data_IF_363426896776
#
_entry.id   IF_363426896776
#
_cell.length_a   1.000
_cell.length_b   1.000
_cell.length_c   1.000
_cell.angle_alpha   90.00
_cell.angle_beta   90.00
_cell.angle_gamma   90.00
#
_symmetry.space_group_name_H-M   'P 1'
#
loop_
_entity.id
_entity.type
_entity.pdbx_description
1 polymer ?
#
# COMPACT_ATOMS: atom_id res chain seq x y z
N UNK A 1 -18.57 14.61 -3.52
CA UNK A 1 -19.36 15.36 -2.82
C UNK A 1 -20.17 16.93 -3.65
N UNK A 2 -21.00 17.33 -3.53
CA UNK A 2 -21.65 18.32 -4.23
C UNK A 2 -21.06 19.41 -3.74
N UNK A 3 -19.65 19.60 -4.07
CA UNK A 3 -19.48 21.63 -4.28
C UNK A 3 -19.19 21.94 -5.21
N UNK A 4 -20.00 21.84 -6.03
CA UNK A 4 -19.64 22.44 -7.59
C UNK A 4 -19.50 23.59 -7.40
N UNK A 5 -20.27 24.66 -7.00
CA UNK A 5 -20.60 25.77 -6.77
C UNK A 5 -19.59 27.10 -5.36
N UNK A 6 -18.49 25.58 -5.09
CA UNK A 6 -17.15 26.57 -4.84
C UNK A 6 -16.21 26.47 -5.40
N UNK A 7 -15.73 27.98 -5.71
CA UNK A 7 -14.85 28.24 -6.68
C UNK A 7 -13.92 29.28 -6.66
N UNK A 8 -13.92 29.83 -5.11
CA UNK A 8 -12.99 30.97 -4.70
C UNK A 8 -12.17 30.50 -2.71
N UNK A 9 -10.73 30.35 -3.40
CA UNK A 9 -10.43 30.26 -2.03
C UNK A 9 -10.60 31.02 -0.62
N UNK A 10 -11.45 32.16 -1.23
CA UNK A 10 -11.99 32.94 0.22
C UNK A 10 -13.22 31.90 0.92
N UNK A 11 -14.03 31.57 -0.37
CA UNK A 11 -15.32 30.33 0.12
C UNK A 11 -14.53 29.12 1.15
N UNK A 12 -13.31 28.65 0.49
CA UNK A 12 -13.07 27.34 0.99
C UNK A 12 -12.22 27.95 2.60
N UNK A 13 -11.92 28.68 2.80
CA UNK A 13 -11.62 29.81 4.22
C UNK A 13 -12.85 29.91 5.25
N UNK A 14 -14.07 30.00 4.18
CA UNK A 14 -14.98 29.89 5.23
C UNK A 14 -15.84 28.66 5.50
N UNK A 15 -15.57 27.66 4.36
CA UNK A 15 -16.02 26.13 4.64
C UNK A 15 -15.40 25.56 5.77
N UNK A 16 -13.90 25.64 5.54
CA UNK A 16 -12.95 25.27 6.72
C UNK A 16 -12.86 25.89 8.00
N UNK A 17 -13.52 26.66 8.14
CA UNK A 17 -13.87 27.39 9.62
C UNK A 17 -15.46 26.82 9.94
N UNK A 18 -16.59 26.76 9.16
CA UNK A 18 -17.62 26.17 9.39
C UNK A 18 -17.95 24.55 9.86
N UNK A 19 -16.67 23.70 9.03
CA UNK A 19 -16.71 22.11 8.89
C UNK A 19 -16.09 21.97 10.17
N UNK A 20 -15.12 22.38 11.08
CA UNK A 20 -14.73 22.17 12.13
C UNK A 20 -14.95 21.38 13.38
N UNK A 21 -17.09 21.25 12.81
CA UNK A 21 -18.15 20.44 13.50
C UNK A 21 -18.36 19.15 13.02
N UNK A 22 -18.38 19.15 11.82
CA UNK A 22 -18.86 17.48 11.23
C UNK A 22 -17.60 17.03 10.36
N UNK A 23 -17.85 15.61 11.06
CA UNK A 23 -16.81 14.41 10.33
C UNK A 23 -17.74 14.07 8.96
N UNK A 24 -17.55 14.19 8.11
CA UNK A 24 -17.57 14.04 6.90
C UNK A 24 -17.25 12.41 6.49
N UNK A 25 -18.20 11.79 6.43
CA UNK A 25 -17.98 10.09 5.94
C UNK A 25 -17.68 9.79 4.57
N UNK A 26 -16.14 9.16 4.56
CA UNK A 26 -15.58 9.01 3.43
C UNK A 26 -16.65 8.49 2.32
N UNK A 27 -16.65 8.72 1.45
CA UNK A 27 -17.10 8.09 -0.10
C UNK A 27 -16.16 7.10 -0.50
N UNK A 28 -16.75 6.57 -1.21
CA UNK A 28 -15.97 5.22 -1.94
C UNK A 28 -15.00 5.92 -2.53
N UNK A 29 -13.75 5.23 -2.50
CA UNK A 29 -11.88 5.60 -2.79
C UNK A 29 -12.10 6.40 -4.31
N UNK A 30 -13.08 5.33 -5.18
CA UNK A 30 -12.81 5.93 -6.05
C UNK A 30 -13.72 7.24 -6.70
N UNK A 31 -15.12 7.29 -6.15
CA UNK A 31 -15.56 8.58 -6.03
C UNK A 31 -14.49 9.90 -5.66
N UNK A 32 -14.24 9.45 -4.19
CA UNK A 32 -13.00 10.37 -3.28
C UNK A 32 -11.88 11.00 -4.39
N UNK A 33 -11.23 9.91 -5.18
CA UNK A 33 -9.88 10.18 -5.72
C UNK A 33 -10.78 10.94 -6.93
N UNK A 34 -11.93 10.86 -7.83
CA UNK A 34 -11.90 11.69 -8.83
C UNK A 34 -12.28 12.93 -8.42
N UNK A 35 -13.36 13.03 -7.33
CA UNK A 35 -13.48 14.58 -6.79
C UNK A 35 -12.36 15.04 -6.15
N UNK A 36 -11.64 14.46 -5.48
CA UNK A 36 -9.72 15.22 -5.07
C UNK A 36 -9.09 15.75 -6.71
N UNK A 37 -9.31 15.17 -7.49
CA UNK A 37 -9.06 15.15 -8.76
C UNK A 37 -9.34 16.67 -9.45
N UNK A 38 -10.53 16.59 -9.67
CA UNK A 38 -11.35 17.21 -10.06
C UNK A 38 -11.11 19.21 -9.15
N UNK A 39 -11.13 19.01 -8.03
CA UNK A 39 -11.03 20.23 -6.68
C UNK A 39 -9.23 20.39 -6.91
N UNK A 40 -9.02 19.42 -7.11
CA UNK A 40 -7.03 19.92 -7.33
C UNK A 40 -7.23 20.79 -8.77
N UNK A 41 -7.87 20.23 -9.86
CA UNK A 41 -7.91 20.97 -11.45
C UNK A 41 -8.57 22.47 -11.10
N UNK A 42 -9.88 22.42 -10.57
CA UNK A 42 -10.50 23.71 -10.38
C UNK A 42 -9.71 25.02 -9.72
N UNK A 43 -8.74 24.27 -8.83
CA UNK A 43 -7.80 25.58 -7.90
C UNK A 43 -6.97 26.02 -8.13
N UNK A 44 -5.94 25.38 -9.39
CA UNK A 44 -5.03 24.92 -10.33
C UNK A 44 -4.17 25.05 -9.07
N UNK A 45 -3.86 24.00 -8.51
CA UNK A 45 -3.12 23.75 -7.24
C UNK A 45 -1.74 23.24 -7.61
N UNK A 46 -1.71 22.74 -9.08
CA UNK A 46 -0.13 22.38 -9.10
C UNK A 46 0.47 23.96 -10.13
N UNK A 47 -0.52 24.81 -10.70
CA UNK A 47 0.15 25.82 -11.84
C UNK A 47 0.78 26.98 -10.75
N UNK A 48 1.76 27.76 -11.11
CA UNK A 48 2.45 28.53 -10.31
C UNK A 48 1.73 29.77 -9.77
N UNK A 49 1.08 29.93 -10.53
CA UNK A 49 0.41 30.97 -10.17
C UNK A 49 -0.63 31.02 -8.82
N UNK A 50 -0.96 29.44 -8.10
CA UNK A 50 -0.97 29.22 -7.20
C UNK A 50 -0.17 29.26 -6.01
N UNK A 51 0.08 30.43 -4.77
CA UNK A 51 0.71 30.81 -3.57
C UNK A 51 0.52 29.36 -3.09
N UNK A 52 1.81 29.21 -2.32
CA UNK A 52 1.94 28.01 -1.30
C UNK A 52 0.85 28.12 0.17
N UNK A 53 0.73 29.68 0.52
CA UNK A 53 -0.43 30.16 1.75
C UNK A 53 -1.97 29.27 0.98
N UNK A 54 -2.08 29.51 -0.17
CA UNK A 54 -3.30 29.10 -0.68
C UNK A 54 -3.57 27.27 -0.96
N UNK A 55 -2.33 26.89 -1.24
CA UNK A 55 -2.18 25.87 -1.10
C UNK A 55 -2.29 24.89 -0.50
N UNK A 56 -1.78 25.55 0.80
CA UNK A 56 -2.23 24.60 2.43
C UNK A 56 -3.66 25.11 2.57
N UNK A 57 -4.62 25.92 2.07
CA UNK A 57 -5.93 26.05 2.27
C UNK A 57 -6.37 25.10 1.73
N UNK A 58 -6.42 24.72 0.45
CA UNK A 58 -6.68 23.41 -0.28
C UNK A 58 -6.40 22.46 0.44
N UNK A 59 -5.31 22.33 0.59
CA UNK A 59 -5.19 20.57 1.01
C UNK A 59 -5.56 20.73 2.63
N UNK A 60 -5.89 21.73 3.25
CA UNK A 60 -6.73 21.42 4.85
C UNK A 60 -7.54 20.87 4.37
N UNK A 61 -8.66 21.83 3.44
CA UNK A 61 -10.05 21.52 2.82
C UNK A 61 -10.15 20.18 2.44
N UNK A 62 -9.22 19.50 1.68
CA UNK A 62 -8.99 18.13 0.80
C UNK A 62 -9.36 17.34 2.54
N UNK A 63 -8.07 17.62 3.42
CA UNK A 63 -8.36 16.89 4.53
C UNK A 63 -9.83 16.50 5.58
N UNK A 64 -10.17 17.56 5.36
CA UNK A 64 -11.37 17.91 6.43
C UNK A 64 -12.20 17.41 5.49
N UNK A 65 -13.04 16.82 4.29
CA UNK A 65 -13.87 16.72 3.54
C UNK A 65 -13.45 15.19 3.64
N UNK A 66 -12.24 14.55 3.42
CA UNK A 66 -11.94 13.27 2.94
C UNK A 66 -11.53 12.16 4.31
N UNK A 67 -11.17 12.92 5.16
CA UNK A 67 -10.97 12.34 6.73
C UNK A 67 -9.27 11.57 6.09
N UNK A 68 -8.72 12.37 5.60
CA UNK A 68 -6.74 11.69 4.73
C UNK A 68 -6.06 12.38 6.09
N UNK A 69 -5.08 11.83 6.16
CA UNK A 69 -4.45 12.59 7.11
C UNK A 69 -3.80 13.24 6.09
N UNK A 70 -2.95 14.61 6.53
CA UNK A 70 -2.29 15.62 5.67
C UNK A 70 -0.99 15.29 4.60
N UNK A 71 -0.52 14.00 5.55
CA UNK A 71 0.89 13.45 4.80
C UNK A 71 0.16 12.31 3.54
N UNK A 72 -0.79 11.83 3.53
CA UNK A 72 -1.88 11.23 2.55
C UNK A 72 -2.42 12.09 1.33
N UNK A 73 -3.30 12.91 2.15
CA UNK A 73 -3.47 13.75 0.98
C UNK A 73 -2.22 14.32 0.06
N UNK A 74 -1.69 15.24 0.80
CA UNK A 74 0.26 15.33 -0.45
C UNK A 74 0.70 14.47 -1.14
N UNK A 75 0.81 12.87 -0.53
CA UNK A 75 1.24 12.12 -1.41
C UNK A 75 0.30 12.00 -2.61
N UNK A 76 -1.31 11.97 -2.30
CA UNK A 76 -2.27 11.87 -3.30
C UNK A 76 -2.08 12.94 -4.72
N UNK A 77 -1.56 14.50 -3.84
CA UNK A 77 -1.58 16.01 -5.06
C UNK A 77 -0.22 15.29 -5.63
N UNK A 78 1.03 14.66 -5.24
CA UNK A 78 2.35 14.47 -5.34
C UNK A 78 1.94 13.29 -7.06
N UNK A 79 1.08 12.98 -6.62
CA UNK A 79 0.77 11.40 -7.38
C UNK A 79 -0.53 12.11 -8.93
N UNK A 80 -1.10 12.67 -8.37
CA UNK A 80 -2.15 13.45 -9.37
C UNK A 80 -0.87 14.37 -10.58
N UNK A 81 -0.12 15.11 -9.76
CA UNK A 81 0.96 15.81 -10.95
C UNK A 81 1.78 15.12 -11.33
N UNK A 82 2.25 14.16 -11.09
CA UNK A 82 3.14 12.65 -11.90
C UNK A 82 1.76 12.17 -13.08
N UNK A 83 0.63 11.67 -12.57
CA UNK A 83 0.30 10.44 -13.50
C UNK A 83 -1.05 11.37 -14.29
N UNK A 84 -1.44 12.53 -13.92
CA UNK A 84 -2.14 13.52 -14.23
C UNK A 84 -3.78 12.80 -13.76
N UNK A 85 -4.04 11.88 -13.24
CA UNK A 85 -5.57 11.49 -13.11
C UNK A 85 -4.84 10.03 -11.78
N UNK A 86 -6.08 10.58 -10.42
CA UNK A 86 -5.92 9.68 -9.55
C UNK A 86 -6.84 8.67 -9.35
N UNK A 87 -6.55 7.17 -9.75
CA UNK A 87 -7.34 5.89 -10.39
C UNK A 87 -6.91 4.94 -8.97
N UNK A 88 -7.97 4.90 -8.33
CA UNK A 88 -7.41 3.31 -7.87
C UNK A 88 -6.58 2.51 -8.06
N UNK A 89 -5.43 2.05 -7.19
CA UNK A 89 -4.71 0.81 -7.91
C UNK A 89 -4.84 -0.01 -7.31
N UNK A 90 -5.77 -0.57 -8.00
CA UNK A 90 -6.13 -2.25 -8.25
C UNK A 90 -5.56 -3.39 -8.31
N UNK A 91 -4.16 -2.86 -8.94
CA UNK A 91 -2.84 -3.82 -9.30
C UNK A 91 -2.15 -4.36 -8.03
N UNK A 92 -1.87 -5.70 -7.84
CA UNK A 92 -0.86 -6.35 -6.94
C UNK A 92 0.01 -5.62 -6.58
N UNK A 93 0.32 -5.64 -5.14
CA UNK A 93 1.31 -5.71 -4.40
C UNK A 93 2.65 -6.28 -5.08
N UNK A 94 3.82 -5.30 -5.09
CA UNK A 94 4.77 -6.42 -4.90
C UNK A 94 5.09 -7.26 -3.93
N UNK A 95 4.96 -8.56 -4.63
CA UNK A 95 4.69 -9.86 -3.78
C UNK A 95 6.66 -10.37 -3.84
N UNK A 96 7.46 -10.91 -2.82
CA UNK A 96 8.72 -11.70 -3.20
C UNK A 96 7.79 -13.22 -3.36
N UNK A 97 8.74 -14.06 -4.80
CA UNK A 97 8.62 -15.25 -5.13
C UNK A 97 8.38 -15.80 -3.84
N UNK A 98 7.53 -16.69 -3.70
CA UNK A 98 7.54 -18.15 -2.69
C UNK A 98 8.49 -18.83 -3.02
N UNK A 99 9.38 -19.67 -2.46
CA UNK A 99 10.12 -20.52 -2.92
C UNK A 99 10.00 -21.47 -2.80
N UNK A 100 9.45 -21.85 -1.26
CA UNK A 100 9.10 -23.16 -0.76
C UNK A 100 7.27 -23.51 -0.69
N UNK A 101 7.34 -24.91 -1.17
CA UNK A 101 5.60 -25.31 -1.23
C UNK A 101 5.39 -25.41 0.06
N UNK A 102 3.78 -25.65 0.31
CA UNK A 102 3.06 -26.19 1.72
C UNK A 102 3.46 -27.63 1.90
N UNK A 103 3.91 -28.62 1.08
CA UNK A 103 4.46 -29.98 0.97
C UNK A 103 5.72 -29.47 1.68
N UNK A 104 6.70 -28.68 1.26
CA UNK A 104 7.89 -28.49 1.13
C UNK A 104 7.90 -28.13 3.03
N UNK A 105 7.04 -27.21 3.70
CA UNK A 105 7.13 -26.88 4.85
C UNK A 105 6.51 -27.70 5.80
N UNK A 106 5.69 -28.84 5.24
CA UNK A 106 5.19 -30.18 5.86
C UNK A 106 6.28 -31.10 5.72
N UNK A 107 6.83 -31.46 5.21
CA UNK A 107 8.18 -32.36 4.77
C UNK A 107 9.19 -31.86 6.26
N UNK A 108 9.46 -30.32 6.04
CA UNK A 108 10.64 -29.96 6.94
C UNK A 108 9.59 -30.17 8.34
N UNK A 109 8.62 -30.04 8.85
CA UNK A 109 7.56 -30.56 10.28
C UNK A 109 8.00 -32.10 10.28
N UNK A 110 7.82 -32.57 9.58
CA UNK A 110 7.48 -34.39 9.89
C UNK A 110 9.09 -34.74 10.25
N UNK A 111 9.97 -34.06 9.24
CA UNK A 111 11.90 -34.45 9.77
C UNK A 111 12.42 -33.74 11.06
N UNK A 112 11.58 -32.62 11.64
CA UNK A 112 11.64 -31.60 12.61
C UNK A 112 11.26 -32.59 13.43
N UNK A 113 10.30 -33.01 13.61
CA UNK A 113 9.20 -34.04 14.61
C UNK A 113 10.40 -35.84 14.77
N UNK A 114 10.61 -35.92 13.59
CA UNK A 114 11.08 -37.59 13.64
C UNK A 114 12.45 -37.37 14.33
N UNK A 115 12.98 -36.42 14.58
CA UNK A 115 14.15 -36.47 15.22
C UNK A 115 14.71 -35.29 16.39
N UNK A 116 13.38 -34.55 17.26
CA UNK A 116 13.10 -34.55 18.37
C UNK A 116 13.92 -33.12 18.41
N UNK A 117 13.44 -32.06 17.18
CA UNK A 117 13.76 -30.61 17.16
C UNK A 117 15.26 -30.52 17.66
N UNK A 118 16.19 -30.93 16.60
CA UNK A 118 17.85 -30.43 16.87
C UNK A 118 17.71 -29.01 16.20
N UNK A 119 18.72 -29.38 16.46
CA UNK A 119 20.30 -27.96 16.04
C UNK A 119 19.56 -27.24 14.31
N UNK A 120 19.49 -26.43 13.75
CA UNK A 120 19.23 -25.88 12.40
C UNK A 120 20.20 -26.56 11.77
N UNK A 121 22.12 -26.59 12.20
CA UNK A 121 22.98 -27.78 11.09
C UNK A 121 22.57 -28.92 11.16
N UNK A 122 22.45 -29.50 12.47
CA UNK A 122 22.10 -31.05 12.40
C UNK A 122 20.43 -31.57 11.25
N UNK A 123 19.63 -30.74 11.48
CA UNK A 123 18.48 -30.58 10.72
C UNK A 123 18.92 -30.46 9.01
N UNK A 124 19.54 -29.27 8.72
CA UNK A 124 20.51 -29.12 7.27
C UNK A 124 21.02 -30.49 7.13
N UNK A 125 22.11 -31.39 7.33
CA UNK A 125 22.77 -32.38 7.03
C UNK A 125 21.97 -33.62 6.91
N UNK A 126 20.76 -33.60 7.57
CA UNK A 126 19.70 -34.54 7.52
C UNK A 126 19.08 -34.39 6.17
N UNK A 127 18.48 -33.34 6.41
CA UNK A 127 17.62 -33.20 4.72
C UNK A 127 18.67 -32.97 3.16
N UNK A 128 19.98 -33.13 3.64
CA UNK A 128 21.16 -33.09 2.52
C UNK A 128 21.46 -34.67 1.83
N UNK A 129 21.17 -35.42 3.61
CA UNK A 129 21.75 -36.65 3.90
C UNK A 129 20.48 -37.82 2.72
N UNK A 130 18.99 -37.82 3.28
CA UNK A 130 18.07 -37.71 3.24
C UNK A 130 17.86 -37.52 1.28
N UNK A 131 18.17 -36.66 0.31
CA UNK A 131 18.07 -36.32 -0.56
C UNK A 131 19.59 -37.32 -1.35
N UNK A 132 20.76 -37.15 -1.54
CA UNK A 132 21.94 -37.22 -1.38
C UNK A 132 22.52 -38.75 -1.32
N UNK A 133 21.67 -38.85 -0.17
CA UNK A 133 22.25 -40.53 0.59
C UNK A 133 21.47 -41.71 0.12
N UNK A 134 20.22 -41.22 0.52
CA UNK A 134 18.97 -42.32 0.52
C UNK A 134 18.10 -41.78 -0.61
N UNK A 135 18.17 -40.88 -1.61
CA UNK A 135 17.85 -40.58 -2.99
C UNK A 135 16.21 -40.61 -2.85
N UNK A 136 15.22 -39.55 -1.81
CA UNK A 136 14.66 -39.20 -1.48
C UNK A 136 14.33 -37.98 -2.47
N UNK A 137 13.72 -38.08 -3.74
CA UNK A 137 13.35 -36.62 -4.29
C UNK A 137 12.62 -35.26 -3.84
N UNK A 138 11.74 -35.82 -2.65
CA UNK A 138 10.94 -34.92 -2.23
C UNK A 138 11.99 -34.10 -0.97
N UNK A 139 13.20 -34.33 -0.62
CA UNK A 139 14.18 -33.66 -0.28
C UNK A 139 14.76 -32.60 -1.16
N UNK A 140 14.46 -32.86 -2.46
CA UNK A 140 15.05 -31.64 -3.25
C UNK A 140 15.69 -30.28 -3.04
N UNK A 141 14.48 -29.94 -3.11
CA UNK A 141 13.68 -28.57 -3.02
C UNK A 141 14.35 -27.86 -1.36
N UNK A 142 14.14 -28.44 -0.51
CA UNK A 142 14.84 -28.43 0.92
C UNK A 142 16.29 -28.48 1.24
N UNK A 143 16.82 -29.37 0.76
CA UNK A 143 17.76 -29.86 0.71
C UNK A 143 19.18 -28.10 0.73
N UNK A 144 19.74 -28.32 1.82
CA UNK A 144 20.75 -26.78 1.40
C UNK A 144 21.71 -27.09 0.66
N UNK A 145 22.30 -28.09 0.20
CA UNK A 145 23.19 -28.28 -0.82
C UNK A 145 22.97 -28.54 -2.10
N UNK A 146 21.46 -29.36 -2.03
CA UNK A 146 20.99 -29.59 -3.58
C UNK A 146 20.01 -28.37 -4.21
N UNK A 147 19.69 -27.59 -3.45
CA UNK A 147 18.34 -26.63 -3.89
C UNK A 147 19.66 -25.70 -4.56
N UNK A 148 18.62 -25.59 -6.46
CA UNK A 148 18.80 -24.72 -7.22
C UNK A 148 18.63 -23.59 -7.08
#
# INVERSE_FOLDING_TARGET
>A
MNDANVESIAQLREIIKLTKQVEFQSLPKDKMYRWMSETLTRFKYHKRVTPKKDRGIILTYICQMTGLSRSHAKCLCRRKKKVGKLVRITETRNSFPTFYDPSDIALLVKTDNAHGRLSGKATSEILDREYGIFGKTEYEKISPTFRN
#
